data_IF_669909121401
#
_entry.id   IF_669909121401
#
_cell.length_a   1.000
_cell.length_b   1.000
_cell.length_c   1.000
_cell.angle_alpha   90.00
_cell.angle_beta   90.00
_cell.angle_gamma   90.00
#
_symmetry.space_group_name_H-M   'P 1'
#
loop_
_entity.id
_entity.type
_entity.pdbx_description
1 polymer ?
#
# COMPACT_ATOMS: atom_id res chain seq x y z
N UNK A 1 -6.27 2.51 73.07
CA UNK A 1 -7.09 2.21 74.62
C UNK A 1 -7.43 1.20 74.84
N UNK A 2 -6.95 0.71 75.63
CA UNK A 2 -7.45 0.06 77.27
C UNK A 2 -6.56 -1.06 77.22
N UNK A 3 -6.23 -0.93 78.18
CA UNK A 3 -5.33 -1.98 79.42
C UNK A 3 -6.14 -2.89 80.15
N UNK A 4 -5.74 -3.77 80.21
CA UNK A 4 -6.44 -5.29 81.59
C UNK A 4 -4.53 -6.04 81.59
N UNK A 5 -4.69 -5.68 82.79
CA UNK A 5 -3.37 -6.02 83.75
C UNK A 5 -3.97 -7.33 84.20
N UNK A 6 -3.71 -8.65 84.49
CA UNK A 6 -3.70 -9.66 85.22
C UNK A 6 -2.46 -9.96 85.86
N UNK A 7 -2.66 -10.31 86.85
CA UNK A 7 -1.87 -10.63 88.69
C UNK A 7 -1.42 -12.43 88.65
N UNK A 8 0.13 -12.09 88.80
CA UNK A 8 0.48 -13.44 89.13
C UNK A 8 0.24 -14.09 90.42
N UNK A 9 0.24 -15.23 90.14
CA UNK A 9 0.20 -16.83 91.56
C UNK A 9 1.36 -17.65 90.88
N UNK A 10 1.72 -17.62 92.19
CA UNK A 10 3.16 -18.52 92.23
C UNK A 10 2.76 -19.70 92.42
N UNK A 11 3.78 -20.58 91.58
CA UNK A 11 3.45 -22.36 91.91
C UNK A 11 5.36 -22.74 91.65
N UNK A 12 5.79 -23.42 92.96
CA UNK A 12 6.67 -23.80 93.27
C UNK A 12 6.75 -25.02 92.39
N UNK A 13 7.25 -25.37 91.77
CA UNK A 13 7.60 -26.88 90.87
C UNK A 13 8.82 -27.65 91.31
N UNK A 14 9.05 -28.83 91.89
CA UNK A 14 10.14 -29.38 92.23
C UNK A 14 10.65 -29.68 91.24
N UNK A 15 11.97 -29.13 91.07
CA UNK A 15 13.33 -29.73 89.54
C UNK A 15 13.68 -31.45 90.47
N UNK A 16 13.10 -32.28 89.19
CA UNK A 16 13.72 -33.47 88.78
C UNK A 16 14.59 -33.40 87.68
N UNK A 17 15.44 -34.09 87.52
CA UNK A 17 16.63 -34.05 86.66
C UNK A 17 16.00 -34.91 85.74
N UNK A 18 15.72 -34.70 84.22
CA UNK A 18 15.33 -35.20 83.11
C UNK A 18 16.18 -36.95 82.57
N UNK A 19 15.57 -37.54 82.84
CA UNK A 19 16.43 -38.97 82.51
C UNK A 19 16.78 -38.62 80.94
N UNK A 20 17.56 -39.69 80.60
CA UNK A 20 17.88 -39.72 79.60
C UNK A 20 17.17 -40.13 77.87
N UNK A 21 15.92 -40.22 78.20
CA UNK A 21 15.14 -40.87 77.59
C UNK A 21 14.54 -39.92 76.85
N UNK A 22 14.38 -38.43 77.80
CA UNK A 22 13.89 -37.32 77.70
C UNK A 22 14.49 -36.70 76.39
N UNK A 23 16.12 -36.62 76.16
CA UNK A 23 16.92 -35.94 75.56
C UNK A 23 16.70 -36.72 73.62
N UNK A 24 16.79 -37.91 74.16
CA UNK A 24 16.30 -38.61 72.75
C UNK A 24 14.65 -38.55 71.94
N UNK A 25 13.80 -38.04 72.73
CA UNK A 25 12.76 -37.67 72.09
C UNK A 25 12.82 -36.12 71.64
N UNK A 26 13.20 -35.64 72.31
CA UNK A 26 13.75 -33.77 72.05
C UNK A 26 14.45 -33.35 70.64
N UNK A 27 15.39 -34.39 70.63
CA UNK A 27 16.05 -34.64 69.20
C UNK A 27 15.43 -35.11 68.01
N UNK A 28 14.32 -35.87 68.24
CA UNK A 28 13.45 -36.64 67.08
C UNK A 28 12.55 -35.61 66.08
N UNK A 29 12.36 -34.94 67.78
CA UNK A 29 11.09 -33.49 66.98
C UNK A 29 11.89 -32.44 66.98
N UNK A 30 12.65 -32.15 66.85
CA UNK A 30 13.46 -31.23 65.88
C UNK A 30 13.71 -31.30 64.94
N UNK A 31 14.61 -32.58 64.59
CA UNK A 31 14.53 -33.22 63.58
C UNK A 31 13.73 -33.23 62.58
N UNK A 32 11.98 -33.77 62.85
CA UNK A 32 11.46 -33.78 61.89
C UNK A 32 11.07 -32.19 61.65
N UNK A 33 10.94 -31.43 62.73
CA UNK A 33 10.22 -30.18 62.67
C UNK A 33 11.24 -29.19 61.33
N UNK A 34 12.57 -29.51 61.48
CA UNK A 34 13.69 -29.14 60.47
C UNK A 34 13.31 -29.47 59.04
N UNK A 35 13.33 -31.13 59.16
CA UNK A 35 13.07 -31.28 57.76
C UNK A 35 11.47 -30.66 57.06
N UNK A 36 10.73 -31.05 57.83
CA UNK A 36 9.57 -29.90 57.55
C UNK A 36 9.68 -28.82 56.83
N UNK A 37 10.14 -27.52 57.72
CA UNK A 37 10.68 -26.31 57.14
C UNK A 37 11.74 -26.53 56.11
N UNK A 38 12.82 -27.39 55.55
CA UNK A 38 13.01 -27.40 54.89
C UNK A 38 12.62 -27.80 53.05
N UNK A 39 11.22 -28.77 53.54
CA UNK A 39 10.34 -28.93 52.71
C UNK A 39 9.33 -28.15 51.99
N UNK A 40 8.98 -26.80 53.23
CA UNK A 40 8.24 -25.51 52.84
C UNK A 40 9.07 -24.75 51.88
N UNK A 41 10.61 -24.72 52.21
CA UNK A 41 11.00 -23.56 51.90
C UNK A 41 11.76 -24.37 50.61
N UNK A 42 11.72 -25.63 50.24
CA UNK A 42 11.84 -25.96 48.87
C UNK A 42 10.40 -25.63 47.97
N UNK A 43 9.54 -25.90 48.44
CA UNK A 43 8.34 -25.53 47.27
C UNK A 43 8.20 -24.05 47.31
N UNK A 44 8.31 -22.83 48.32
CA UNK A 44 8.56 -22.28 48.36
C UNK A 44 8.96 -21.22 46.89
N UNK A 45 10.74 -22.43 46.96
CA UNK A 45 12.04 -22.05 46.32
C UNK A 45 11.03 -21.87 44.66
N UNK A 46 10.26 -23.24 44.44
CA UNK A 46 9.63 -24.24 42.89
C UNK A 46 8.78 -22.62 42.99
N UNK A 47 8.27 -22.88 43.67
CA UNK A 47 6.74 -21.35 43.87
C UNK A 47 7.32 -20.17 42.68
N UNK A 48 8.35 -19.47 43.65
CA UNK A 48 8.33 -18.35 43.45
C UNK A 48 9.51 -18.36 41.64
N UNK A 49 10.47 -19.51 41.22
CA UNK A 49 11.01 -20.04 40.31
C UNK A 49 9.88 -20.28 39.20
N UNK A 50 8.95 -20.27 39.49
CA UNK A 50 7.82 -20.45 38.43
C UNK A 50 6.76 -18.96 38.09
N UNK A 51 6.92 -18.20 38.87
CA UNK A 51 6.48 -16.97 38.94
C UNK A 51 7.49 -15.75 38.66
N UNK A 52 8.33 -16.13 38.24
CA UNK A 52 9.69 -15.48 37.79
C UNK A 52 10.51 -15.91 36.14
N UNK A 53 9.16 -17.29 35.41
CA UNK A 53 8.96 -16.69 34.20
C UNK A 53 8.80 -15.79 33.26
N UNK A 54 9.13 -15.06 32.81
CA UNK A 54 8.87 -13.84 32.20
C UNK A 54 7.65 -14.73 31.21
N UNK A 55 6.51 -13.81 31.82
CA UNK A 55 5.24 -13.89 30.67
C UNK A 55 5.84 -12.92 29.56
N UNK A 56 6.44 -13.88 28.63
CA UNK A 56 6.79 -13.12 27.70
C UNK A 56 5.40 -12.43 26.56
N UNK A 57 5.24 -11.45 26.75
CA UNK A 57 4.37 -10.70 26.13
C UNK A 57 4.36 -11.68 25.05
N UNK A 58 3.83 -12.21 24.97
CA UNK A 58 3.56 -12.58 23.32
C UNK A 58 3.06 -11.26 22.65
N UNK A 59 3.77 -10.18 22.61
CA UNK A 59 3.25 -8.95 22.08
C UNK A 59 3.39 -9.45 20.52
N UNK A 60 1.71 -9.92 20.27
CA UNK A 60 0.88 -9.96 19.12
C UNK A 60 1.50 -8.90 18.47
N UNK A 61 2.59 -9.10 17.42
CA UNK A 61 3.16 -8.03 16.40
C UNK A 61 1.39 -7.39 15.56
N UNK A 62 0.91 -6.70 16.37
CA UNK A 62 -0.27 -6.25 15.37
C UNK A 62 0.19 -5.89 14.37
N UNK A 63 0.55 -6.84 12.71
CA UNK A 63 0.90 -6.35 11.75
C UNK A 63 -0.02 -5.12 11.91
N UNK A 64 0.85 -4.22 11.76
CA UNK A 64 0.58 -2.75 11.37
C UNK A 64 -0.13 -2.77 9.80
N UNK A 65 -1.30 -2.32 9.86
CA UNK A 65 -1.78 -1.99 8.36
C UNK A 65 -0.54 -1.51 7.25
N UNK A 66 0.05 -1.61 6.29
CA UNK A 66 1.01 -1.35 5.73
C UNK A 66 0.56 0.29 5.61
N UNK A 67 2.01 1.06 5.64
CA UNK A 67 1.73 2.59 5.24
C UNK A 67 2.57 2.47 3.80
N UNK A 68 1.66 3.23 2.81
CA UNK A 68 2.53 3.14 1.71
C UNK A 68 3.29 4.91 1.29
N UNK A 69 3.22 5.31 2.48
CA UNK A 69 3.48 6.68 2.36
C UNK A 69 5.27 7.27 1.55
N UNK A 70 6.30 6.31 2.08
CA UNK A 70 7.38 6.03 1.75
C UNK A 70 7.47 5.22 0.42
N UNK A 71 6.98 4.41 -0.14
CA UNK A 71 6.08 4.30 -1.54
C UNK A 71 6.32 5.30 -2.60
N UNK A 72 5.34 6.04 -1.99
CA UNK A 72 4.55 7.07 -2.93
C UNK A 72 5.45 7.99 -2.80
N UNK A 73 6.35 8.56 -2.18
CA UNK A 73 7.72 9.41 -1.99
C UNK A 73 8.59 8.54 -3.40
N UNK A 74 8.78 7.89 -3.13
CA UNK A 74 9.95 6.90 -3.86
C UNK A 74 9.72 6.83 -5.39
N UNK A 75 8.51 6.16 -5.36
CA UNK A 75 8.05 5.96 -6.85
C UNK A 75 7.11 7.11 -7.94
N UNK A 76 6.44 7.98 -6.89
CA UNK A 76 5.71 8.77 -7.23
C UNK A 76 6.32 9.97 -8.24
N UNK A 77 7.63 10.57 -8.28
CA UNK A 77 8.28 11.15 -9.14
C UNK A 77 8.75 10.18 -10.91
N UNK A 78 8.48 8.83 -10.58
CA UNK A 78 8.59 8.17 -11.80
C UNK A 78 7.27 7.95 -12.67
N UNK A 79 5.99 8.72 -11.71
CA UNK A 79 4.54 8.51 -12.88
C UNK A 79 4.67 9.72 -13.33
N UNK A 80 4.28 9.91 -14.29
CA UNK A 80 3.18 10.92 -15.94
C UNK A 80 2.20 10.96 -16.12
N UNK A 81 1.64 12.25 -16.22
CA UNK A 81 0.73 12.64 -17.16
C UNK A 81 0.70 11.97 -18.79
N UNK A 82 -0.28 11.44 -19.30
CA UNK A 82 0.26 11.78 -20.47
C UNK A 82 -1.47 12.28 -21.36
N UNK A 83 -1.12 13.10 -21.97
CA UNK A 83 -2.65 13.92 -23.17
C UNK A 83 -2.42 13.99 -24.33
N UNK A 84 -2.71 13.53 -24.84
CA UNK A 84 -3.49 13.09 -26.67
C UNK A 84 -3.94 14.08 -26.76
N UNK A 85 -3.22 14.97 -28.11
CA UNK A 85 -3.93 15.82 -28.86
C UNK A 85 -4.40 15.18 -30.48
N UNK A 86 -5.41 15.57 -30.98
CA UNK A 86 -5.31 15.47 -32.44
C UNK A 86 -5.98 16.62 -32.98
N UNK A 87 -5.05 16.61 -34.66
CA UNK A 87 -5.18 17.72 -35.45
C UNK A 87 -6.54 17.85 -36.33
N UNK A 88 -7.36 18.70 -35.56
CA UNK A 88 -8.64 18.51 -36.33
C UNK A 88 -8.90 19.38 -37.42
N UNK A 89 -8.77 18.83 -38.88
CA UNK A 89 -8.97 20.36 -40.06
C UNK A 89 -10.56 20.87 -40.33
N UNK A 90 -10.50 21.63 -40.01
CA UNK A 90 -11.89 22.65 -39.97
C UNK A 90 -12.88 21.86 -41.53
N UNK A 91 -12.33 21.16 -41.99
CA UNK A 91 -13.03 20.35 -43.03
C UNK A 91 -14.15 19.61 -42.56
N UNK A 92 -14.00 18.58 -41.21
CA UNK A 92 -14.62 17.62 -40.58
C UNK A 92 -15.66 17.84 -39.77
N UNK A 93 -16.16 19.30 -39.54
CA UNK A 93 -16.87 19.82 -38.61
C UNK A 93 -18.62 19.78 -39.05
N UNK A 94 -19.06 19.11 -40.27
CA UNK A 94 -20.09 18.91 -40.52
C UNK A 94 -20.90 17.47 -39.92
N UNK A 95 -20.20 16.55 -39.68
CA UNK A 95 -20.75 15.52 -39.14
C UNK A 95 -20.48 15.40 -37.32
N UNK A 96 -21.98 15.04 -36.68
CA UNK A 96 -22.04 15.59 -35.24
C UNK A 96 -21.66 14.29 -34.39
N UNK A 97 -20.85 13.48 -35.06
CA UNK A 97 -20.42 12.49 -33.62
C UNK A 97 -19.52 12.09 -32.80
N UNK A 98 -18.69 13.47 -32.67
CA UNK A 98 -17.71 13.33 -31.70
C UNK A 98 -17.86 13.94 -30.38
N UNK A 99 -18.97 14.52 -30.29
CA UNK A 99 -20.02 15.03 -28.74
C UNK A 99 -20.23 13.71 -28.51
N UNK A 100 -20.79 12.94 -29.05
CA UNK A 100 -21.37 12.07 -28.55
C UNK A 100 -21.09 10.61 -28.11
N UNK A 101 -19.46 10.66 -28.35
CA UNK A 101 -18.84 9.48 -28.02
C UNK A 101 -18.23 9.83 -26.65
N UNK A 102 -17.80 11.38 -26.49
CA UNK A 102 -17.29 11.80 -24.98
C UNK A 102 -18.30 12.40 -24.51
N UNK A 103 -19.56 12.26 -24.58
CA UNK A 103 -20.74 12.20 -23.64
C UNK A 103 -20.81 10.55 -23.27
N UNK A 104 -21.19 9.58 -23.80
CA UNK A 104 -21.29 8.51 -23.92
C UNK A 104 -19.86 8.06 -22.85
N UNK A 105 -19.00 8.83 -22.84
CA UNK A 105 -17.31 8.25 -21.91
C UNK A 105 -17.99 8.93 -20.42
N UNK A 106 -18.57 10.32 -20.70
CA UNK A 106 -18.76 10.34 -19.36
C UNK A 106 -20.17 10.32 -18.74
N UNK A 107 -21.01 9.88 -19.30
CA UNK A 107 -21.94 9.15 -19.19
C UNK A 107 -22.10 7.60 -17.97
N UNK A 108 -21.17 6.58 -19.00
CA UNK A 108 -20.30 5.58 -18.33
C UNK A 108 -19.79 5.95 -16.86
N UNK A 109 -19.03 6.75 -16.98
CA UNK A 109 -18.26 6.46 -15.83
C UNK A 109 -18.45 7.58 -14.55
N UNK A 110 -20.31 8.26 -15.06
CA UNK A 110 -20.56 8.94 -13.54
C UNK A 110 -19.66 10.23 -13.40
N UNK A 111 -19.19 10.74 -14.26
CA UNK A 111 -18.05 12.26 -13.69
C UNK A 111 -19.30 13.28 -14.59
N UNK A 112 -19.71 14.11 -13.28
CA UNK A 112 -20.82 15.76 -13.86
C UNK A 112 -20.09 15.94 -14.96
N UNK A 113 -20.90 15.81 -16.31
CA UNK A 113 -20.76 16.39 -17.19
C UNK A 113 -20.44 18.43 -17.63
N UNK A 114 -19.24 18.68 -17.16
CA UNK A 114 -19.29 20.17 -17.66
C UNK A 114 -20.14 20.84 -18.59
N UNK A 115 -20.86 22.26 -18.43
CA UNK A 115 -21.32 23.02 -18.71
C UNK A 115 -20.86 23.60 -20.24
N UNK A 116 -20.89 22.89 -21.11
CA UNK A 116 -20.60 23.76 -22.57
C UNK A 116 -20.96 25.01 -22.20
N UNK A 117 -20.13 25.56 -22.93
CA UNK A 117 -21.50 27.01 -23.38
C UNK A 117 -22.00 26.90 -24.71
N UNK A 118 -23.18 27.23 -24.97
CA UNK A 118 -23.76 26.95 -25.71
C UNK A 118 -23.42 27.84 -26.61
N UNK A 119 -23.02 27.59 -28.03
CA UNK A 119 -22.48 28.32 -29.16
C UNK A 119 -23.13 29.57 -29.38
N UNK A 120 -22.30 30.84 -29.41
CA UNK A 120 -23.02 32.03 -29.88
C UNK A 120 -22.78 31.88 -31.64
N UNK A 121 -24.08 32.72 -31.82
CA UNK A 121 -23.76 32.65 -33.88
C UNK A 121 -22.34 33.30 -34.13
N UNK A 122 -21.57 32.32 -34.85
CA UNK A 122 -20.26 32.56 -35.37
C UNK A 122 -20.39 33.81 -36.34
N UNK A 123 -20.17 35.49 -36.32
CA UNK A 123 -19.83 36.15 -37.52
C UNK A 123 -18.16 35.77 -37.96
N UNK A 124 -18.01 35.78 -39.26
CA UNK A 124 -16.54 35.94 -39.91
C UNK A 124 -15.30 35.65 -39.20
N UNK A 125 -14.74 34.90 -39.82
CA UNK A 125 -13.35 34.45 -39.13
C UNK A 125 -12.35 33.95 -40.34
N UNK A 126 -11.10 34.65 -40.81
CA UNK A 126 -10.36 34.43 -42.10
C UNK A 126 -9.27 33.20 -41.28
N UNK A 127 -9.48 32.29 -42.13
CA UNK A 127 -8.04 31.24 -42.62
C UNK A 127 -8.52 30.29 -41.51
N UNK A 128 -8.56 28.80 -41.56
CA UNK A 128 -8.46 27.48 -41.04
C UNK A 128 -7.11 27.47 -40.54
N UNK A 129 -6.80 28.00 -38.99
CA UNK A 129 -6.19 27.47 -38.27
C UNK A 129 -6.23 25.60 -37.48
N UNK A 130 -5.49 24.74 -37.86
CA UNK A 130 -5.57 23.75 -37.14
C UNK A 130 -5.70 23.45 -35.79
N UNK A 131 -6.73 23.62 -35.65
CA UNK A 131 -7.08 23.26 -33.88
C UNK A 131 -6.76 22.25 -32.95
N UNK A 132 -5.56 22.08 -32.41
CA UNK A 132 -5.42 20.94 -31.30
C UNK A 132 -6.34 21.11 -30.48
N UNK A 133 -7.21 19.33 -30.58
CA UNK A 133 -8.31 19.30 -29.80
C UNK A 133 -7.73 18.61 -28.49
N UNK A 134 -8.14 18.13 -27.56
CA UNK A 134 -7.97 17.22 -26.35
C UNK A 134 -8.15 15.46 -26.92
N UNK A 135 -7.88 14.45 -27.23
CA UNK A 135 -8.41 13.15 -27.36
C UNK A 135 -8.79 12.41 -26.47
N UNK A 136 -7.61 11.90 -25.15
CA UNK A 136 -7.41 11.78 -24.41
C UNK A 136 -6.23 11.36 -23.22
N UNK A 137 -6.56 11.70 -22.34
CA UNK A 137 -5.77 11.70 -20.94
C UNK A 137 -5.88 10.41 -19.94
N UNK A 138 -4.27 9.89 -19.44
CA UNK A 138 -4.23 8.96 -19.24
C UNK A 138 -2.92 8.97 -18.19
N UNK A 139 -1.82 8.20 -17.98
CA UNK A 139 -0.67 7.96 -17.65
C UNK A 139 0.09 7.38 -17.68
N UNK A 140 1.62 7.22 -17.55
CA UNK A 140 2.25 6.58 -17.43
C UNK A 140 3.89 6.49 -16.57
N UNK A 141 4.75 5.59 -16.97
CA UNK A 141 5.43 5.78 -16.44
C UNK A 141 7.23 5.89 -16.34
N UNK A 142 7.89 5.86 -15.98
CA UNK A 142 9.51 6.07 -17.02
C UNK A 142 10.36 5.01 -16.51
N UNK A 143 10.18 3.70 -17.23
CA UNK A 143 11.19 2.95 -17.82
C UNK A 143 12.79 3.11 -17.39
N UNK A 144 13.20 4.32 -18.32
CA UNK A 144 14.99 4.44 -18.15
C UNK A 144 14.42 6.00 -17.98
N UNK A 145 16.03 5.80 -17.86
CA UNK A 145 16.35 7.77 -17.06
C UNK A 145 16.78 8.13 -18.25
N UNK A 146 16.68 8.05 -19.86
CA UNK A 146 16.91 8.57 -20.67
C UNK A 146 15.72 9.05 -21.24
N UNK A 147 14.31 8.63 -20.97
CA UNK A 147 13.39 9.26 -21.35
C UNK A 147 12.43 8.32 -22.07
N UNK A 148 12.47 6.54 -22.05
CA UNK A 148 11.13 5.78 -22.24
C UNK A 148 10.57 5.41 -21.18
N UNK A 149 9.04 5.43 -21.54
CA UNK A 149 8.22 5.57 -21.23
C UNK A 149 7.13 4.71 -21.18
N UNK A 150 6.12 3.75 -20.15
CA UNK A 150 4.90 2.89 -20.89
C UNK A 150 4.13 3.52 -20.09
N UNK A 151 2.85 3.32 -20.79
CA UNK A 151 1.67 3.39 -21.33
C UNK A 151 0.78 2.25 -21.36
N UNK A 152 -0.65 3.05 -21.42
CA UNK A 152 -1.36 2.09 -22.42
C UNK A 152 -1.91 2.31 -23.84
N UNK A 153 -1.73 1.21 -24.62
CA UNK A 153 -1.72 1.23 -26.16
C UNK A 153 -3.10 2.05 -26.49
N UNK A 154 -4.37 2.34 -25.75
CA UNK A 154 -5.53 2.92 -25.80
C UNK A 154 -5.05 4.16 -25.73
N UNK A 155 -4.47 4.77 -24.70
CA UNK A 155 -4.04 5.67 -24.51
C UNK A 155 -3.41 7.26 -25.55
N UNK A 156 -2.45 5.91 -26.32
CA UNK A 156 -2.15 6.91 -27.20
C UNK A 156 -2.25 6.56 -28.90
N UNK A 157 -3.33 5.67 -28.95
CA UNK A 157 -3.89 5.16 -29.97
C UNK A 157 -4.89 6.40 -31.04
N UNK A 158 -4.26 6.58 -32.36
CA UNK A 158 -5.09 7.33 -32.67
C UNK A 158 -4.59 9.17 -32.66
N UNK A 159 -3.03 9.55 -32.00
CA UNK A 159 -2.70 10.57 -31.31
C UNK A 159 -2.30 11.29 -32.50
N UNK A 160 -2.00 12.44 -32.67
CA UNK A 160 -1.48 13.20 -34.23
C UNK A 160 -0.67 13.50 -33.06
N UNK A 161 -0.79 13.75 -31.63
CA UNK A 161 1.04 14.32 -30.80
C UNK A 161 0.38 13.89 -29.29
N UNK A 162 1.68 13.28 -28.46
CA UNK A 162 1.56 13.17 -27.05
C UNK A 162 2.30 13.70 -26.36
N UNK A 163 2.00 14.44 -25.32
CA UNK A 163 2.58 15.40 -24.47
C UNK A 163 2.63 14.68 -23.20
N UNK A 164 3.88 14.45 -22.44
CA UNK A 164 4.13 14.07 -20.99
C UNK A 164 4.31 15.21 -20.48
N UNK A 165 3.57 15.46 -19.07
CA UNK A 165 3.74 16.06 -18.12
C UNK A 165 4.67 15.54 -17.16
N UNK A 166 5.81 15.84 -16.43
CA UNK A 166 6.47 15.14 -15.08
C UNK A 166 5.56 15.78 -13.95
N UNK A 167 6.09 15.00 -12.73
CA UNK A 167 5.86 15.63 -11.95
C UNK A 167 5.94 16.99 -10.88
N UNK A 168 7.19 17.51 -11.51
CA UNK A 168 7.71 18.79 -11.61
C UNK A 168 7.50 19.69 -12.62
N UNK A 169 6.19 19.67 -13.48
CA UNK A 169 5.12 20.18 -14.51
C UNK A 169 6.00 20.26 -15.69
N UNK A 170 7.03 20.12 -16.01
CA UNK A 170 7.62 19.83 -17.32
C UNK A 170 7.13 19.31 -17.97
N UNK A 171 6.89 19.71 -19.18
CA UNK A 171 6.00 19.00 -20.31
C UNK A 171 7.18 19.08 -21.73
N UNK A 172 6.85 17.92 -22.39
CA UNK A 172 7.74 17.36 -23.62
C UNK A 172 6.76 17.06 -24.57
N UNK A 173 6.69 16.75 -25.51
CA UNK A 173 6.32 16.00 -26.43
C UNK A 173 7.11 14.90 -26.81
N UNK A 174 6.47 14.05 -26.47
CA UNK A 174 6.56 12.36 -26.55
C UNK A 174 6.57 12.14 -28.20
N UNK A 175 7.73 10.60 -28.57
CA UNK A 175 7.61 9.90 -29.49
C UNK A 175 6.65 8.71 -29.41
N UNK A 176 5.89 8.15 -30.52
CA UNK A 176 5.50 6.90 -30.15
C UNK A 176 6.48 6.01 -30.67
N UNK A 177 7.33 5.07 -29.59
CA UNK A 177 8.08 4.20 -29.99
C UNK A 177 7.67 2.88 -30.59
N UNK A 178 6.42 2.46 -30.24
CA UNK A 178 5.58 1.34 -30.17
C UNK A 178 4.20 1.04 -29.82
N UNK A 179 3.48 0.47 -30.18
CA UNK A 179 2.12 0.30 -29.23
C UNK A 179 1.65 -1.11 -29.78
N UNK A 180 1.42 -2.29 -28.61
CA UNK A 180 0.22 -3.16 -29.07
C UNK A 180 -0.85 -3.41 -28.51
N UNK A 181 -2.17 -3.18 -29.45
CA UNK A 181 -3.16 -3.22 -28.81
C UNK A 181 -3.40 -4.76 -28.28
N UNK A 182 -3.19 -5.71 -28.48
CA UNK A 182 -3.38 -6.84 -28.08
C UNK A 182 -2.97 -7.13 -26.35
N UNK A 183 -1.71 -6.69 -26.23
CA UNK A 183 -1.79 -6.34 -24.73
C UNK A 183 -2.08 -4.87 -23.95
N UNK A 184 -2.44 -3.99 -24.74
CA UNK A 184 -2.81 -2.71 -24.31
C UNK A 184 -1.55 -2.32 -23.52
N UNK A 185 -0.31 -2.17 -24.24
CA UNK A 185 0.93 -1.59 -24.25
C UNK A 185 1.42 -1.06 -24.97
N UNK A 186 1.76 0.39 -24.78
CA UNK A 186 2.51 1.64 -25.57
C UNK A 186 3.77 2.00 -24.70
N UNK A 187 4.97 2.19 -25.63
CA UNK A 187 6.16 2.87 -25.03
C UNK A 187 6.42 4.22 -26.01
N UNK A 188 6.37 5.30 -24.97
CA UNK A 188 6.54 6.27 -25.59
C UNK A 188 8.16 6.93 -25.04
N UNK A 189 8.63 7.88 -25.91
CA UNK A 189 10.08 8.54 -25.74
C UNK A 189 9.86 9.90 -25.58
N UNK A 190 10.38 10.67 -24.50
CA UNK A 190 10.31 12.09 -24.36
C UNK A 190 12.60 12.11 -24.40
N UNK A 191 12.59 13.17 -24.86
CA UNK A 191 13.91 13.88 -25.05
C UNK A 191 14.36 14.63 -23.11
N UNK A 192 14.86 13.65 -22.75
CA UNK A 192 14.99 13.92 -21.19
C UNK A 192 16.18 12.88 -20.70
N UNK A 193 17.01 13.65 -19.39
CA UNK A 193 18.03 12.82 -19.45
C UNK A 193 17.76 13.02 -17.83
N UNK A 194 18.46 11.85 -16.69
CA UNK A 194 18.70 11.96 -15.37
C UNK A 194 17.27 11.86 -15.03
N UNK A 195 16.15 11.06 -15.51
CA UNK A 195 15.03 10.79 -14.93
C UNK A 195 14.56 9.64 -13.98
N UNK A 196 14.18 9.89 -12.98
CA UNK A 196 13.86 8.48 -12.07
C UNK A 196 13.04 7.47 -12.83
N UNK A 197 13.86 6.71 -13.12
CA UNK A 197 13.48 5.61 -13.26
C UNK A 197 12.17 4.30 -12.45
N UNK A 198 11.35 3.49 -12.64
CA UNK A 198 10.88 2.58 -11.97
C UNK A 198 11.76 1.28 -11.65
N UNK A 199 11.40 0.44 -10.85
CA UNK A 199 12.10 -0.78 -11.25
C UNK A 199 10.85 -1.81 -11.59
N UNK A 200 11.14 -2.63 -12.53
CA UNK A 200 10.50 -3.49 -12.91
C UNK A 200 10.61 -4.67 -12.23
N UNK A 201 9.50 -5.60 -11.25
CA UNK A 201 9.50 -6.29 -11.14
C UNK A 201 9.59 -7.70 -11.35
N UNK A 202 9.51 -8.92 -10.75
CA UNK A 202 9.24 -10.38 -11.37
C UNK A 202 7.76 -10.83 -11.04
N UNK A 203 6.73 -10.78 -11.71
CA UNK A 203 5.77 -10.99 -11.48
C UNK A 203 5.36 -12.71 -10.81
N UNK A 204 6.67 -13.57 -11.62
CA UNK A 204 6.37 -14.85 -10.72
C UNK A 204 6.62 -15.13 -9.33
N UNK A 205 7.04 -13.49 -8.42
CA UNK A 205 7.22 -14.10 -6.99
C UNK A 205 6.15 -12.82 -6.71
N UNK A 206 5.27 -12.99 -7.28
CA UNK A 206 3.98 -12.17 -6.68
C UNK A 206 3.11 -13.25 -6.02
N UNK A 207 2.50 -12.57 -4.78
CA UNK A 207 1.36 -13.77 -4.67
C UNK A 207 0.58 -13.02 -4.31
N UNK A 208 -0.94 -13.82 -4.38
CA UNK A 208 -2.01 -13.90 -4.18
C UNK A 208 -2.49 -12.83 -2.60
N UNK A 209 -2.84 -12.16 -2.45
CA UNK A 209 -2.63 -11.57 -0.97
C UNK A 209 -1.89 -10.83 -0.57
N UNK A 210 -0.68 -10.41 -1.56
CA UNK A 210 -0.14 -9.15 -1.10
C UNK A 210 -0.41 -7.78 -1.56
N UNK A 211 -0.02 -6.94 -0.59
CA UNK A 211 -0.42 -5.66 -1.46
C UNK A 211 0.23 -4.63 -2.07
N UNK A 212 -0.89 -4.13 -3.06
CA UNK A 212 -0.47 -3.71 -4.21
C UNK A 212 -1.10 -2.10 -4.38
N UNK A 213 -0.24 -1.45 -4.63
CA UNK A 213 -0.79 -0.12 -5.09
C UNK A 213 -0.73 0.33 -6.64
N UNK A 214 -1.66 1.06 -7.13
CA UNK A 214 -1.67 1.69 -8.46
C UNK A 214 -1.57 3.28 -8.22
N UNK A 215 -0.40 3.79 -8.90
CA UNK A 215 -0.14 5.39 -9.21
C UNK A 215 -0.44 5.94 -10.16
N UNK A 216 -1.42 7.04 -10.13
CA UNK A 216 -2.07 7.74 -11.62
C UNK A 216 -1.46 9.07 -11.64
N UNK A 217 -1.79 9.91 -12.67
CA UNK A 217 -1.67 11.38 -12.30
C UNK A 217 -2.56 12.03 -13.13
N UNK A 218 -3.58 12.04 -12.72
CA UNK A 218 -5.02 12.21 -14.10
C UNK A 218 -5.12 13.83 -13.77
N UNK A 219 -5.12 14.49 -15.16
CA UNK A 219 -5.63 15.46 -15.10
C UNK A 219 -4.33 16.65 -15.23
N UNK A 220 -2.74 16.08 -15.18
CA UNK A 220 -1.62 16.80 -15.04
C UNK A 220 -1.96 17.29 -13.40
N UNK A 221 -2.66 16.46 -12.35
CA UNK A 221 -2.98 16.70 -10.98
C UNK A 221 -1.57 15.74 -10.26
N UNK A 222 -0.84 16.18 -9.20
CA UNK A 222 -0.58 15.31 -8.31
C UNK A 222 -0.96 14.01 -8.36
N UNK A 223 -0.02 12.83 -8.14
CA UNK A 223 -0.28 11.86 -8.08
C UNK A 223 -1.29 11.23 -7.31
N UNK A 224 -2.84 10.41 -7.80
CA UNK A 224 -3.59 9.51 -7.13
C UNK A 224 -3.22 8.43 -6.95
N UNK A 225 -3.15 7.65 -5.43
CA UNK A 225 -2.72 6.55 -5.49
C UNK A 225 -4.32 5.80 -4.87
N UNK A 226 -4.23 4.40 -5.14
CA UNK A 226 -5.10 3.50 -4.57
C UNK A 226 -4.37 1.96 -4.15
N UNK A 227 -5.04 1.51 -2.93
CA UNK A 227 -4.09 0.48 -2.74
C UNK A 227 -5.59 -0.76 -2.41
N UNK A 228 -4.88 -2.28 -2.58
CA UNK A 228 -5.47 -3.47 -2.26
C UNK A 228 -4.55 -4.23 -2.55
N UNK A 229 -5.08 -5.68 -2.46
CA UNK A 229 -4.22 -6.95 -2.70
C UNK A 229 -3.99 -7.33 -4.30
N UNK A 230 -3.82 -8.46 -4.72
CA UNK A 230 -3.69 -9.07 -5.78
C UNK A 230 -4.69 -10.02 -5.40
N UNK A 231 -5.27 -10.01 -6.08
CA UNK A 231 -6.95 -11.60 -5.77
C UNK A 231 -6.48 -12.59 -6.41
N UNK A 232 -6.05 -12.40 -7.56
CA UNK A 232 -5.37 -13.79 -8.45
C UNK A 232 -4.14 -13.30 -9.72
N UNK A 233 -3.86 -14.18 -9.72
CA UNK A 233 -2.83 -13.96 -10.96
C UNK A 233 -3.02 -15.45 -12.32
N UNK A 234 -2.63 -14.98 -13.38
CA UNK A 234 -2.80 -15.97 -14.55
C UNK A 234 -3.56 -16.11 -15.11
N UNK A 235 -4.60 -15.06 -14.54
CA UNK A 235 -6.09 -15.38 -15.13
C UNK A 235 -6.13 -15.71 -16.86
N UNK A 236 -6.74 -16.53 -17.62
CA UNK A 236 -6.30 -16.37 -18.52
C UNK A 236 -8.10 -16.20 -19.29
N UNK A 237 -8.38 -14.87 -19.65
CA UNK A 237 -9.45 -15.01 -20.12
C UNK A 237 -9.97 -14.98 -21.77
N UNK A 238 -8.96 -16.17 -21.86
CA UNK A 238 -9.39 -16.54 -23.45
C UNK A 238 -8.34 -15.97 -24.73
N UNK A 239 -7.75 -14.97 -24.01
CA UNK A 239 -6.96 -13.96 -25.46
C UNK A 239 -5.28 -14.84 -24.90
N UNK A 240 -5.32 -15.91 -24.60
CA UNK A 240 -3.58 -16.23 -23.97
C UNK A 240 -2.72 -15.39 -23.40
N UNK A 241 -3.70 -14.35 -22.57
CA UNK A 241 -3.07 -12.78 -22.04
C UNK A 241 -2.94 -13.14 -20.44
N UNK A 242 -1.40 -13.78 -19.67
CA UNK A 242 -1.97 -13.78 -17.62
C UNK A 242 -1.91 -12.37 -17.28
N UNK A 243 -3.24 -11.87 -16.90
CA UNK A 243 -3.65 -10.75 -15.98
C UNK A 243 -3.63 -11.30 -14.69
N UNK A 244 -3.26 -9.99 -13.90
CA UNK A 244 -3.11 -10.11 -12.77
C UNK A 244 -4.36 -9.27 -12.31
N UNK A 245 -5.65 -10.04 -11.43
CA UNK A 245 -6.77 -9.46 -10.75
C UNK A 245 -6.40 -8.59 -9.47
N UNK A 246 -6.72 -7.34 -9.44
CA UNK A 246 -6.53 -6.37 -7.55
C UNK A 246 -8.02 -6.15 -7.75
N UNK A 247 -8.07 -5.21 -6.30
CA UNK A 247 -9.10 -5.35 -5.93
C UNK A 247 -8.80 -3.44 -5.75
N UNK A 248 -7.68 -3.16 -6.31
CA UNK A 248 -7.27 -1.92 -6.45
C UNK A 248 -8.48 -1.06 -7.00
N UNK A 249 -8.69 0.45 -6.69
CA UNK A 249 -9.72 0.88 -7.63
C UNK A 249 -9.15 1.44 -8.58
N UNK A 250 -9.51 1.28 -9.72
CA UNK A 250 -8.70 1.76 -11.31
C UNK A 250 -9.94 3.19 -11.45
N UNK A 251 -9.60 4.52 -11.27
CA UNK A 251 -10.10 5.65 -11.63
C UNK A 251 -10.13 6.16 -13.04
N UNK A 252 -10.65 7.21 -13.64
CA UNK A 252 -9.93 7.55 -15.17
C UNK A 252 -8.99 8.43 -14.62
N UNK A 253 -8.18 7.89 -15.38
CA UNK A 253 -6.47 8.75 -15.28
C UNK A 253 -5.40 8.29 -14.57
N UNK A 254 -6.51 6.70 -14.06
CA UNK A 254 -5.06 5.96 -13.85
C UNK A 254 -4.43 5.18 -14.94
N UNK A 255 -5.33 4.70 -16.35
CA UNK A 255 -4.71 4.07 -17.03
C UNK A 255 -3.65 3.96 -17.37
N UNK A 256 -2.74 3.17 -17.82
CA UNK A 256 -1.18 3.22 -18.29
C UNK A 256 -0.68 3.57 -16.93
N UNK A 257 -1.09 3.90 -15.60
CA UNK A 257 0.52 3.97 -14.99
C UNK A 257 0.41 2.43 -13.95
N UNK A 258 1.33 2.58 -13.51
CA UNK A 258 1.71 1.52 -13.00
C UNK A 258 1.54 0.90 -11.38
N UNK A 259 1.69 -0.68 -11.69
CA UNK A 259 0.63 -1.50 -10.09
C UNK A 259 2.44 -1.65 -9.77
N UNK A 260 2.28 -1.27 -8.26
CA UNK A 260 3.38 -1.21 -7.13
C UNK A 260 3.53 -2.43 -6.47
N UNK A 261 4.69 -3.09 -5.88
CA UNK A 261 4.25 -4.03 -4.77
C UNK A 261 4.77 -3.05 -3.86
N UNK A 262 4.79 -4.00 -2.62
CA UNK A 262 5.31 -3.22 -0.88
C UNK A 262 7.01 -3.14 -1.22
N UNK A 263 7.37 -4.04 -2.82
CA UNK A 263 9.59 -3.30 -2.83
C UNK A 263 9.62 -2.23 -3.74
N UNK A 264 8.50 -1.56 -3.90
CA UNK A 264 8.32 0.02 -4.74
C UNK A 264 8.95 -0.97 -6.23
N UNK A 265 8.53 -1.97 -6.93
CA UNK A 265 8.66 -2.35 -8.09
C UNK A 265 7.69 -2.75 -8.88
N UNK A 266 7.53 -2.12 -10.39
CA UNK A 266 5.93 -2.29 -11.01
C UNK A 266 5.98 -3.98 -11.16
N UNK A 267 4.93 -4.54 -11.01
CA UNK A 267 4.63 -5.56 -11.43
C UNK A 267 3.45 -5.83 -12.46
N UNK A 268 2.53 -4.95 -12.67
CA UNK A 268 1.87 -4.33 -14.11
C UNK A 268 1.37 -3.29 -14.35
#
# INVERSE_FOLDING_TARGET
>A
LVFSAVSCAGLQVLHRPPTKRFYQESSKMIQVEVNGMRRWLGMIALGVSFALVPLGQAAAQARALPDFTDLVEQVGPSVVNIRTLEKVSARTRQGGGQDEEMLEFFRRFGVPIPNLPRQAPRQNRPQPQEEEQPRGVGSGFILTADGFIMTNAHVVDGADEVLVTLTDDREFKAKIIGADKRTDVAVVKIEATGLPAVKVGDVNRLKVGEWVMAIGSPFGLKNTVTAGIVSAKQRDTGDYLPFIQTDVAINPGNSGGPLINMRGEVVG
#
